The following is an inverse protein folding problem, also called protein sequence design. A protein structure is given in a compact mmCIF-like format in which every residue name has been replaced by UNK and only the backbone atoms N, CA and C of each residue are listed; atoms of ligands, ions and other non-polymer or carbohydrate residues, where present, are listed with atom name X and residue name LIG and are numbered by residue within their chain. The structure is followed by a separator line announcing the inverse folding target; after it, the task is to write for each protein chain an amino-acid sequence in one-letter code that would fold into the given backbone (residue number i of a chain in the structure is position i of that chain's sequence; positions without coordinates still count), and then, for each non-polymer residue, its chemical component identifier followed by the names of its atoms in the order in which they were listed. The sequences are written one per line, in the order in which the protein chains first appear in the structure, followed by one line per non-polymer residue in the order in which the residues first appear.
data_IF_991662089683
#
_entry.id   IF_991662089683
#
_cell.length_a   1.000
_cell.length_b   1.000
_cell.length_c   1.000
_cell.angle_alpha   90.00
_cell.angle_beta   90.00
_cell.angle_gamma   90.00
#
_symmetry.space_group_name_H-M   'P 1'
#
loop_
_entity.id
_entity.type
_entity.pdbx_description
1 polymer ?
#
# COMPACT_ATOMS: atom_id res chain seq x y z
N UNK A 1 52.51 10.24 54.54
CA UNK A 1 50.43 10.14 53.81
C UNK A 1 49.44 8.66 54.23
N UNK A 2 48.90 9.24 54.96
CA UNK A 2 47.83 8.02 56.10
C UNK A 2 47.39 6.97 55.02
N UNK A 3 47.94 5.85 55.03
CA UNK A 3 47.42 4.66 54.28
C UNK A 3 45.82 4.91 54.80
N UNK A 4 45.14 4.97 55.40
CA UNK A 4 43.60 4.63 55.64
C UNK A 4 42.93 6.00 54.83
N UNK A 5 43.82 7.00 54.41
CA UNK A 5 42.86 7.77 53.49
C UNK A 5 43.28 7.85 51.81
N UNK A 6 44.72 6.60 51.47
CA UNK A 6 44.57 6.36 50.64
C UNK A 6 43.12 4.93 50.04
N UNK A 7 43.19 4.29 51.17
CA UNK A 7 42.12 3.10 51.17
C UNK A 7 40.26 3.87 51.19
N UNK A 8 40.29 4.78 51.53
CA UNK A 8 39.06 6.13 51.66
C UNK A 8 39.16 6.37 50.08
N UNK A 9 40.15 6.67 49.83
CA UNK A 9 39.47 7.44 47.86
C UNK A 9 39.51 6.04 46.95
N UNK A 10 40.00 5.30 47.22
CA UNK A 10 40.34 4.00 46.38
C UNK A 10 38.47 3.34 46.50
N UNK A 11 37.81 3.20 47.64
CA UNK A 11 36.68 2.51 47.94
C UNK A 11 35.87 3.82 47.23
N UNK A 12 35.81 4.94 47.61
CA UNK A 12 34.83 6.01 47.14
C UNK A 12 34.74 6.23 45.06
N UNK A 13 36.04 6.21 44.38
CA UNK A 13 36.48 5.96 43.36
C UNK A 13 35.48 4.68 42.67
N UNK A 14 35.92 3.57 43.54
CA UNK A 14 35.19 2.37 43.16
C UNK A 14 33.65 2.61 43.44
N UNK A 15 32.72 2.88 44.61
CA UNK A 15 31.62 2.92 44.30
C UNK A 15 31.10 4.19 43.42
N UNK A 16 31.92 5.19 43.37
CA UNK A 16 31.22 6.10 41.72
C UNK A 16 31.42 5.37 40.59
N UNK A 17 32.15 4.53 40.10
CA UNK A 17 32.50 3.61 39.08
C UNK A 17 31.30 2.79 39.19
N UNK A 18 30.95 2.03 40.22
CA UNK A 18 29.66 1.27 40.10
C UNK A 18 28.77 1.51 39.73
N UNK A 19 28.47 3.14 40.58
CA UNK A 19 26.82 3.55 40.33
C UNK A 19 26.87 4.05 39.09
N UNK A 20 27.57 4.40 38.57
CA UNK A 20 28.04 5.51 36.66
C UNK A 20 27.59 3.69 35.90
N UNK A 21 28.16 2.72 36.03
CA UNK A 21 28.15 1.45 35.17
C UNK A 21 26.78 0.75 35.45
N UNK A 22 26.26 1.02 37.05
CA UNK A 22 24.61 0.74 37.21
C UNK A 22 23.86 1.76 36.51
N UNK A 23 23.74 2.63 36.54
CA UNK A 23 23.14 3.84 36.04
C UNK A 23 23.19 3.44 34.56
N UNK A 24 24.15 3.45 33.77
CA UNK A 24 24.16 2.97 31.74
C UNK A 24 23.98 1.74 31.78
N UNK A 25 23.48 0.49 32.80
CA UNK A 25 22.73 -0.64 32.66
C UNK A 25 21.34 -0.38 32.62
N UNK A 26 20.34 1.03 33.21
CA UNK A 26 19.63 0.76 33.81
C UNK A 26 19.33 1.86 32.10
N UNK A 27 19.82 2.89 32.19
CA UNK A 27 19.15 3.49 30.88
C UNK A 27 19.56 2.70 29.48
N UNK A 28 20.41 2.13 29.69
CA UNK A 28 20.57 1.41 28.28
C UNK A 28 19.74 0.28 27.82
N UNK A 29 19.23 -0.68 29.17
CA UNK A 29 17.81 -1.52 29.59
C UNK A 29 16.47 -0.94 29.29
N UNK A 30 16.28 0.29 29.34
CA UNK A 30 15.19 1.36 29.08
C UNK A 30 15.27 1.75 27.68
N UNK A 31 16.52 2.06 27.16
CA UNK A 31 16.37 1.97 25.59
C UNK A 31 15.65 1.20 25.12
N UNK A 32 16.64 -0.12 25.68
CA UNK A 32 15.95 -0.90 24.49
C UNK A 32 14.57 -1.41 24.71
N UNK A 33 13.74 -2.01 25.83
CA UNK A 33 12.90 -1.99 26.12
C UNK A 33 12.02 -1.04 25.51
N UNK A 34 11.94 0.19 25.05
CA UNK A 34 11.69 1.51 24.90
C UNK A 34 11.45 1.25 23.17
N UNK A 35 12.44 0.90 22.70
CA UNK A 35 12.91 0.38 21.11
C UNK A 35 11.69 -0.73 21.29
N UNK A 36 12.30 -2.24 21.56
CA UNK A 36 11.38 -3.09 21.49
C UNK A 36 9.88 -2.94 21.31
N UNK A 37 9.18 -2.28 22.47
CA UNK A 37 7.87 -2.08 23.23
C UNK A 37 7.58 -0.96 21.64
N UNK A 38 7.83 -0.55 20.79
CA UNK A 38 7.87 0.34 19.67
C UNK A 38 7.42 -0.60 18.50
N UNK A 39 8.29 -1.21 18.36
CA UNK A 39 8.53 -2.09 17.53
C UNK A 39 7.44 -3.32 17.70
N UNK A 40 7.19 -3.62 18.47
CA UNK A 40 5.92 -4.48 18.91
C UNK A 40 5.00 -3.97 18.55
N UNK A 41 4.66 -2.49 19.35
CA UNK A 41 2.71 -1.33 18.76
C UNK A 41 3.13 -1.12 17.08
N UNK A 42 4.49 -1.25 16.07
CA UNK A 42 4.03 -1.14 14.78
C UNK A 42 4.12 -2.11 14.24
N UNK A 43 4.21 -3.55 14.85
CA UNK A 43 3.69 -5.04 14.12
C UNK A 43 2.15 -5.25 14.69
N UNK A 44 1.58 -4.61 15.32
CA UNK A 44 -0.09 -5.18 15.42
C UNK A 44 -0.83 -4.01 15.54
N UNK A 45 -0.42 -3.13 14.18
CA UNK A 45 -1.06 -1.98 13.49
C UNK A 45 -1.97 -2.49 12.59
N UNK A 46 -3.86 -2.20 12.16
CA UNK A 46 -3.94 -3.18 11.60
C UNK A 46 -3.92 -2.49 10.04
N UNK A 47 -3.70 -3.36 8.68
CA UNK A 47 -3.42 -2.90 7.43
C UNK A 47 -4.13 -3.19 6.42
N UNK A 48 -4.34 -1.62 5.65
CA UNK A 48 -5.13 -1.87 4.17
C UNK A 48 -4.70 -1.60 3.53
N UNK A 49 -5.35 -1.96 1.91
CA UNK A 49 -4.42 -1.40 0.55
C UNK A 49 -5.66 -0.90 -0.21
N UNK A 50 -5.70 0.19 -0.45
CA UNK A 50 -6.07 1.01 -1.06
C UNK A 50 -5.78 0.81 -2.78
N UNK A 51 -6.75 0.46 -3.62
CA UNK A 51 -6.41 -0.15 -4.67
C UNK A 51 -7.32 0.95 -5.75
N UNK A 52 -7.50 0.97 -6.87
CA UNK A 52 -7.62 2.11 -8.16
C UNK A 52 -7.40 1.06 -9.25
N UNK A 53 -8.92 0.88 -10.09
CA UNK A 53 -9.12 0.58 -11.00
C UNK A 53 -9.33 1.66 -11.92
N UNK A 54 -9.39 1.10 -13.51
CA UNK A 54 -9.49 1.84 -14.35
C UNK A 54 -8.84 3.04 -15.33
N UNK A 55 -8.05 3.09 -14.19
CA UNK A 55 -6.67 4.32 -14.96
C UNK A 55 -5.62 4.20 -15.65
N UNK A 56 -4.74 4.69 -16.38
CA UNK A 56 -4.81 6.35 -15.80
C UNK A 56 -5.48 7.55 -16.20
N UNK A 57 -6.26 8.17 -16.12
CA UNK A 57 -7.21 9.05 -16.38
C UNK A 57 -6.31 10.41 -16.34
N UNK A 58 -6.45 11.53 -17.76
CA UNK A 58 -5.37 12.44 -17.47
C UNK A 58 -5.12 13.30 -16.67
N UNK A 59 -6.35 13.57 -15.71
CA UNK A 59 -6.79 14.87 -14.96
C UNK A 59 -6.82 13.97 -13.93
N UNK A 60 -7.50 12.90 -13.24
CA UNK A 60 -7.50 12.94 -11.92
C UNK A 60 -6.84 11.81 -11.34
N UNK A 61 -5.84 10.84 -11.79
CA UNK A 61 -5.00 10.32 -11.55
C UNK A 61 -3.39 11.00 -10.95
N UNK A 62 -3.32 12.14 -11.87
CA UNK A 62 -2.25 12.73 -11.32
C UNK A 62 -2.75 13.81 -9.99
N UNK A 63 -3.90 13.82 -9.61
CA UNK A 63 -4.51 14.82 -8.37
C UNK A 63 -4.32 13.87 -7.52
N UNK A 64 -4.95 12.55 -7.31
CA UNK A 64 -4.93 11.13 -6.64
C UNK A 64 -3.69 10.95 -6.31
N UNK A 65 -1.79 10.82 -7.15
CA UNK A 65 -0.82 10.69 -7.35
C UNK A 65 -0.04 11.85 -6.08
N UNK A 66 -0.53 12.90 -6.29
CA UNK A 66 -0.29 14.15 -5.53
C UNK A 66 -1.05 14.15 -4.27
N UNK A 67 -2.30 13.80 -3.99
CA UNK A 67 -2.81 13.64 -2.34
C UNK A 67 -2.04 12.64 -1.97
N UNK A 68 -1.79 11.47 -2.31
CA UNK A 68 -1.31 10.33 -1.57
C UNK A 68 0.11 11.02 -1.60
N UNK A 69 0.34 11.42 -2.55
CA UNK A 69 2.59 11.56 -1.53
C UNK A 69 2.86 12.83 -1.02
N UNK A 70 1.11 13.06 -0.62
CA UNK A 70 1.32 14.96 0.56
C UNK A 70 1.08 13.84 1.52
N UNK A 71 0.75 12.82 1.51
CA UNK A 71 0.26 11.67 2.89
C UNK A 71 1.34 10.69 3.22
N UNK A 72 2.33 10.54 2.24
CA UNK A 72 3.43 9.28 2.33
C UNK A 72 2.85 8.07 2.34
N UNK A 73 1.53 7.77 1.23
CA UNK A 73 0.80 6.78 0.99
C UNK A 73 1.35 5.76 -0.50
N UNK A 74 1.51 4.71 -0.34
CA UNK A 74 1.70 3.81 -1.47
C UNK A 74 0.42 3.09 -1.64
N UNK A 75 -0.26 3.14 -3.43
CA UNK A 75 -1.22 2.59 -3.45
C UNK A 75 -1.26 1.42 -4.69
N UNK A 76 -2.40 0.82 -4.54
CA UNK A 76 -2.12 -0.15 -5.84
C UNK A 76 -3.18 0.23 -6.91
N UNK A 77 -2.53 0.18 -8.06
CA UNK A 77 -3.20 0.93 -9.24
C UNK A 77 -3.50 -0.53 -10.64
N UNK A 78 -4.54 -0.91 -10.82
CA UNK A 78 -4.66 -1.65 -12.09
C UNK A 78 -5.17 -1.26 -13.21
N UNK A 79 -4.54 -1.09 -14.00
CA UNK A 79 -4.89 0.31 -15.30
C UNK A 79 -5.02 -1.22 -16.31
N UNK A 80 -6.18 -0.21 -17.15
CA UNK A 80 -6.75 -0.52 -18.35
C UNK A 80 -5.67 -0.22 -19.53
N UNK A 81 -4.77 -1.57 -20.20
CA UNK A 81 -4.14 -1.07 -21.08
C UNK A 81 -4.44 0.22 -22.31
N UNK A 82 -5.43 0.01 -22.97
CA UNK A 82 -6.22 0.99 -23.62
C UNK A 82 -6.06 2.56 -23.23
N UNK A 83 -5.82 2.95 -21.94
CA UNK A 83 -5.88 4.26 -21.19
C UNK A 83 -4.84 4.54 -20.86
N UNK A 84 -3.26 3.98 -20.90
CA UNK A 84 -2.22 3.96 -21.12
C UNK A 84 -1.49 5.48 -21.56
N UNK A 85 -1.83 4.90 -23.20
CA UNK A 85 -1.61 5.75 -24.63
C UNK A 85 -1.63 7.14 -24.66
N UNK A 86 -0.73 7.61 -24.21
CA UNK A 86 -0.56 9.67 -24.24
C UNK A 86 -0.70 9.63 -22.76
N UNK A 87 -0.47 8.73 -22.14
CA UNK A 87 -0.56 9.26 -20.31
C UNK A 87 0.75 8.52 -19.76
N UNK A 88 1.76 7.99 -20.91
CA UNK A 88 2.63 7.32 -20.13
C UNK A 88 3.47 7.88 -19.07
N UNK A 89 3.86 9.46 -19.14
CA UNK A 89 4.47 10.09 -18.17
C UNK A 89 3.73 9.80 -16.20
N UNK A 90 2.31 9.79 -16.37
CA UNK A 90 1.31 9.20 -15.24
C UNK A 90 2.10 7.74 -14.58
N UNK A 91 2.11 7.17 -15.91
CA UNK A 91 2.66 5.55 -15.01
C UNK A 91 4.00 5.78 -14.09
N UNK A 92 5.03 6.29 -15.80
CA UNK A 92 6.33 6.59 -14.72
C UNK A 92 6.28 7.58 -13.38
N UNK A 93 4.97 8.46 -13.06
CA UNK A 93 4.93 8.66 -12.02
C UNK A 93 4.39 7.93 -10.71
N UNK A 94 3.38 6.88 -11.13
CA UNK A 94 3.38 5.40 -9.99
C UNK A 94 4.23 5.60 -10.23
N UNK A 95 5.11 4.72 -10.39
CA UNK A 95 6.90 3.80 -10.44
C UNK A 95 7.41 4.80 -9.85
N UNK A 96 7.68 5.83 -9.97
CA UNK A 96 8.48 6.84 -8.74
C UNK A 96 7.40 6.94 -7.70
N UNK A 97 6.88 7.36 -7.53
CA UNK A 97 6.08 7.11 -6.31
C UNK A 97 6.02 6.10 -5.51
N UNK A 98 6.33 4.84 -5.74
CA UNK A 98 6.45 3.53 -5.12
C UNK A 98 5.21 2.85 -5.15
N UNK A 99 4.21 3.42 -6.23
CA UNK A 99 2.76 2.79 -6.31
C UNK A 99 3.00 1.19 -6.86
N UNK A 100 2.25 0.02 -6.35
CA UNK A 100 1.93 -0.70 -7.08
C UNK A 100 1.32 -0.67 -8.38
N UNK A 101 1.87 -1.24 -9.68
CA UNK A 101 1.05 -1.12 -10.77
C UNK A 101 0.53 -2.27 -11.28
N UNK A 102 -0.71 -2.68 -11.41
CA UNK A 102 -1.58 -4.13 -12.16
C UNK A 102 -2.30 -3.97 -13.16
N UNK A 103 -2.58 -5.37 -13.51
CA UNK A 103 -3.01 -4.99 -15.06
C UNK A 103 -4.80 -5.22 -14.68
N UNK A 104 -5.52 -4.35 -15.43
CA UNK A 104 -7.21 -4.43 -15.60
C UNK A 104 -7.51 -4.90 -17.02
N UNK A 105 -6.84 -5.81 -17.70
CA UNK A 105 -6.69 -5.91 -19.27
C UNK A 105 -6.96 -4.75 -20.20
N UNK A 106 -7.04 -4.77 -21.24
CA UNK A 106 -6.66 -3.78 -21.96
C UNK A 106 -7.70 -2.99 -22.14
N UNK A 107 -9.63 -4.10 -22.73
CA UNK A 107 -10.46 -3.24 -23.01
C UNK A 107 -11.40 -3.31 -22.05
N UNK A 108 -11.26 -3.56 -20.59
CA UNK A 108 -11.94 -4.31 -19.59
C UNK A 108 -13.09 -4.67 -20.07
N UNK A 109 -12.35 -6.40 -20.45
CA UNK A 109 -13.21 -7.11 -20.39
C UNK A 109 -13.32 -8.43 -19.53
N UNK A 110 -14.70 -8.88 -19.95
CA UNK A 110 -14.94 -10.19 -19.12
C UNK A 110 -14.26 -11.26 -19.31
N UNK A 111 -12.98 -11.81 -18.79
CA UNK A 111 -12.11 -12.64 -19.19
C UNK A 111 -12.86 -13.95 -19.02
N UNK A 112 -14.19 -14.32 -18.18
CA UNK A 112 -14.92 -15.90 -18.53
C UNK A 112 -16.21 -15.51 -19.52
N UNK A 113 -15.91 -14.58 -20.19
CA UNK A 113 -16.75 -14.44 -21.76
C UNK A 113 -15.54 -14.79 -22.73
N UNK A 114 -14.37 -14.92 -22.94
CA UNK A 114 -13.78 -15.03 -23.89
C UNK A 114 -13.17 -16.49 -24.34
N UNK A 115 -13.03 -16.57 -25.45
CA UNK A 115 -11.78 -17.66 -25.47
C UNK A 115 -10.55 -17.06 -25.11
N UNK A 116 -9.49 -18.54 -24.69
CA UNK A 116 -8.21 -18.36 -23.74
C UNK A 116 -7.65 -17.91 -24.76
N UNK A 117 -7.45 -17.49 -25.64
CA UNK A 117 -6.59 -17.03 -26.44
C UNK A 117 -6.51 -15.17 -26.49
N UNK A 118 -8.11 -14.78 -26.94
CA UNK A 118 -8.30 -13.84 -26.74
C UNK A 118 -8.30 -13.32 -25.06
N UNK A 119 -8.83 -13.88 -24.29
CA UNK A 119 -8.44 -13.46 -23.00
C UNK A 119 -7.04 -13.53 -22.91
N UNK A 120 -5.75 -14.00 -22.98
CA UNK A 120 -4.44 -13.97 -23.15
C UNK A 120 -3.90 -12.54 -23.62
N UNK A 121 -4.35 -12.29 -25.26
CA UNK A 121 -3.87 -11.16 -25.43
C UNK A 121 -4.42 -9.45 -24.69
N UNK A 122 -5.44 -9.81 -24.62
CA UNK A 122 -6.11 -8.46 -23.18
C UNK A 122 -5.42 -8.27 -22.44
N UNK A 123 -4.23 -9.43 -22.05
CA UNK A 123 -3.92 -9.40 -20.70
C UNK A 123 -2.22 -9.16 -20.99
N UNK A 124 -2.00 -9.47 -22.44
CA UNK A 124 -0.34 -9.58 -23.03
C UNK A 124 -0.43 -8.03 -23.34
N UNK A 125 -1.35 -7.56 -24.08
CA UNK A 125 -1.14 -6.40 -24.76
C UNK A 125 -1.23 -5.30 -23.53
N UNK A 126 -1.76 -5.29 -22.15
CA UNK A 126 -1.81 -3.94 -20.98
C UNK A 126 -0.39 -4.55 -20.51
N UNK A 127 0.05 -5.89 -20.03
CA UNK A 127 1.72 -6.31 -19.51
C UNK A 127 2.72 -5.39 -20.47
N UNK A 128 2.57 -5.46 -21.65
CA UNK A 128 3.63 -4.76 -22.67
C UNK A 128 3.47 -3.47 -22.58
N UNK A 129 2.15 -2.84 -22.39
CA UNK A 129 2.30 -0.95 -22.25
C UNK A 129 2.90 -1.25 -20.90
N UNK A 130 2.41 -1.32 -20.14
CA UNK A 130 3.46 -1.32 -18.49
C UNK A 130 5.22 -1.36 -18.91
N UNK A 131 4.95 -2.64 -19.22
CA UNK A 131 6.71 -2.86 -19.31
C UNK A 131 7.34 -2.03 -20.38
N UNK A 132 6.78 -1.44 -21.08
CA UNK A 132 7.87 -0.04 -22.04
C UNK A 132 7.52 1.22 -21.46
N UNK A 133 6.74 1.29 -20.63
CA UNK A 133 7.16 2.64 -19.64
C UNK A 133 8.54 1.76 -18.20
N UNK A 134 7.88 1.03 -17.40
CA UNK A 134 8.60 0.93 -16.51
C UNK A 134 9.40 -0.46 -16.28
N UNK A 135 9.82 -0.86 -17.20
CA UNK A 135 10.40 -2.28 -17.21
C UNK A 135 10.72 -2.99 -16.68
N UNK A 136 9.27 -3.58 -15.99
CA UNK A 136 9.00 -4.67 -15.35
C UNK A 136 7.61 -5.13 -15.93
N UNK A 137 7.37 -6.12 -15.89
CA UNK A 137 6.07 -6.41 -16.42
C UNK A 137 5.25 -6.88 -14.77
N UNK A 138 3.84 -6.31 -14.78
CA UNK A 138 3.01 -6.58 -13.77
C UNK A 138 2.61 -7.94 -13.10
N UNK A 139 2.86 -8.18 -12.14
CA UNK A 139 2.58 -9.59 -11.02
C UNK A 139 0.90 -9.89 -10.90
N UNK A 140 0.01 -8.42 -10.95
CA UNK A 140 -1.28 -8.49 -10.12
C UNK A 140 -1.70 -8.18 -11.03
N UNK A 141 -2.78 -8.73 -10.97
CA UNK A 141 -4.37 -9.23 -12.29
C UNK A 141 -5.42 -9.02 -11.58
N UNK A 142 -6.15 -7.25 -11.41
CA UNK A 142 -7.40 -7.82 -11.36
C UNK A 142 -8.61 -7.91 -12.43
N UNK A 143 -9.30 -8.68 -11.90
CA UNK A 143 -9.97 -9.23 -13.72
C UNK A 143 -11.18 -7.89 -13.31
N UNK A 144 -11.55 -7.31 -14.54
CA UNK A 144 -12.85 -7.03 -14.08
C UNK A 144 -14.23 -7.25 -13.93
N UNK A 145 -14.93 -6.45 -13.39
CA UNK A 145 -16.36 -7.07 -13.04
C UNK A 145 -15.76 -8.53 -11.55
N UNK A 146 -14.51 -8.60 -11.21
CA UNK A 146 -14.82 -9.98 -10.79
C UNK A 146 -14.24 -10.93 -11.37
N UNK A 147 -14.97 -11.12 -12.53
CA UNK A 147 -15.21 -12.04 -13.57
C UNK A 147 -13.73 -12.84 -13.66
N UNK A 148 -13.44 -14.05 -13.08
CA UNK A 148 -12.08 -14.99 -13.02
C UNK A 148 -12.68 -16.42 -13.66
N UNK A 149 -12.53 -16.51 -14.80
CA UNK A 149 -12.45 -18.06 -14.77
C UNK A 149 -11.57 -19.02 -14.20
N UNK A 150 -12.43 -20.32 -13.71
CA UNK A 150 -12.15 -20.97 -12.91
C UNK A 150 -10.97 -22.05 -13.33
N UNK A 151 -11.26 -22.21 -15.07
CA UNK A 151 -9.98 -22.77 -15.99
C UNK A 151 -9.15 -22.20 -16.59
N UNK A 152 -8.96 -21.09 -16.91
CA UNK A 152 -7.98 -20.12 -17.66
C UNK A 152 -7.04 -20.44 -17.04
N UNK A 153 -6.13 -21.24 -18.11
CA UNK A 153 -4.97 -21.31 -18.49
C UNK A 153 -4.46 -19.62 -19.13
N UNK A 154 -3.80 -19.30 -18.08
CA UNK A 154 -2.85 -18.33 -18.50
C UNK A 154 -1.78 -18.00 -19.20
N UNK A 155 -1.59 -17.58 -20.45
CA UNK A 155 -0.40 -17.16 -21.05
C UNK A 155 0.83 -16.79 -20.39
N UNK A 156 0.65 -16.01 -19.29
CA UNK A 156 1.53 -15.60 -18.29
C UNK A 156 1.24 -15.71 -16.74
N UNK A 157 2.14 -15.93 -16.19
CA UNK A 157 1.92 -16.01 -14.36
C UNK A 157 1.64 -14.93 -14.02
N UNK A 158 0.15 -14.83 -13.76
CA UNK A 158 -0.18 -13.32 -12.71
C UNK A 158 -1.25 -13.93 -11.62
N UNK A 159 -1.18 -13.32 -10.46
CA UNK A 159 -1.44 -13.31 -9.41
C UNK A 159 -3.10 -12.78 -9.46
N UNK A 160 -4.34 -13.11 -9.71
CA UNK A 160 -5.50 -12.66 -9.45
C UNK A 160 -5.53 -12.03 -8.30
N UNK A 161 -6.20 -10.17 -8.21
CA UNK A 161 -6.47 -9.43 -6.92
C UNK A 161 -7.80 -9.43 -7.08
N UNK A 162 -8.92 -9.69 -5.82
CA UNK A 162 -9.54 -9.05 -5.90
C UNK A 162 -10.13 -8.04 -4.95
N UNK A 163 -11.16 -7.59 -3.94
CA UNK A 163 -11.21 -6.78 -2.93
C UNK A 163 -12.36 -7.08 -1.82
N UNK A 164 -12.12 -6.70 -0.65
CA UNK A 164 -13.11 -7.24 0.87
C UNK A 164 -13.86 -5.61 0.40
N UNK A 165 -13.41 -4.48 0.34
CA UNK A 165 -14.70 -3.78 0.45
C UNK A 165 -14.83 -3.13 -0.90
N UNK A 166 -16.33 -2.94 -1.19
CA UNK A 166 -16.17 -2.84 -2.55
C UNK A 166 -16.95 -0.65 -2.20
N UNK A 167 -16.39 0.32 -2.57
CA UNK A 167 -16.96 1.50 -1.87
C UNK A 167 -17.86 2.28 -3.27
N UNK A 168 -18.42 1.49 -4.15
CA UNK A 168 -19.05 1.84 -4.56
C UNK A 168 -19.51 3.28 -5.44
N UNK A 169 -18.00 3.74 -5.38
CA UNK A 169 -17.43 5.04 -5.78
C UNK A 169 -18.19 5.72 -7.28
N UNK A 170 -17.76 5.11 -7.83
CA UNK A 170 -18.22 5.24 -9.54
C UNK A 170 -19.70 5.29 -9.91
N UNK A 171 -20.22 4.62 -8.64
CA UNK A 171 -21.89 5.13 -8.74
C UNK A 171 -22.78 5.67 -7.42
N UNK A 172 -21.98 6.11 -6.52
CA UNK A 172 -22.61 6.87 -5.54
C UNK A 172 -22.28 8.42 -6.01
N UNK A 173 -21.12 8.76 -6.29
CA UNK A 173 -20.18 9.76 -6.29
C UNK A 173 -20.50 10.55 -5.25
N UNK A 174 -20.54 9.94 -4.13
CA UNK A 174 -20.52 11.13 -2.94
C UNK A 174 -19.66 10.68 -2.19
N UNK A 175 -18.81 11.79 -1.58
CA UNK A 175 -17.60 11.39 -0.45
C UNK A 175 -18.29 10.97 0.65
N UNK A 176 -18.65 11.43 1.06
CA UNK A 176 -19.72 11.40 2.60
C UNK A 176 -19.86 9.74 2.60
N UNK A 177 -20.52 8.99 1.59
CA UNK A 177 -21.37 8.09 1.59
C UNK A 177 -20.22 6.48 1.36
N UNK A 178 -19.35 6.72 0.84
CA UNK A 178 -18.14 6.04 0.45
C UNK A 178 -16.90 6.01 1.62
N UNK A 179 -17.03 6.85 2.16
CA UNK A 179 -16.67 7.32 3.49
C UNK A 179 -17.15 6.37 4.70
N UNK A 180 -18.22 6.38 4.91
CA UNK A 180 -19.11 5.20 6.09
C UNK A 180 -19.20 4.03 5.40
N UNK A 181 -19.43 3.89 4.12
CA UNK A 181 -18.74 2.52 3.72
C UNK A 181 -17.55 1.72 4.17
N UNK A 182 -16.67 2.33 3.94
CA UNK A 182 -15.14 1.92 4.30
C UNK A 182 -15.13 1.97 5.68
N UNK A 183 -15.38 3.05 6.38
CA UNK A 183 -15.81 3.18 8.17
C UNK A 183 -16.56 1.64 8.33
N UNK A 184 -17.58 1.53 8.07
CA UNK A 184 -18.32 0.12 8.35
C UNK A 184 -17.82 -1.67 8.02
N UNK A 185 -17.11 -1.47 6.97
CA UNK A 185 -16.83 -2.21 6.84
C UNK A 185 -15.64 -2.94 6.20
N UNK A 186 -14.57 -2.02 6.79
CA UNK A 186 -13.05 -2.12 7.01
C UNK A 186 -12.50 -2.67 7.93
N UNK A 187 -11.58 -3.83 7.49
CA UNK A 187 -11.03 -4.53 8.75
C UNK A 187 -9.71 -4.80 8.71
N UNK A 188 -9.04 -5.34 9.50
CA UNK A 188 -7.47 -5.91 9.23
C UNK A 188 -6.81 -6.56 8.09
N UNK A 189 -6.03 -6.39 7.80
CA UNK A 189 -6.32 -7.10 5.74
C UNK A 189 -6.82 -6.59 4.49
N UNK A 190 -7.91 -5.62 4.85
CA UNK A 190 -8.83 -5.29 3.64
C UNK A 190 -8.06 -4.83 2.54
N UNK A 191 -8.64 -5.04 1.29
CA UNK A 191 -8.32 -4.38 0.01
C UNK A 191 -9.59 -3.89 -0.18
N UNK A 192 -9.63 -2.34 -0.54
CA UNK A 192 -10.89 -1.31 -0.93
C UNK A 192 -10.49 -1.21 -2.33
N UNK A 193 -11.25 -1.23 -2.82
CA UNK A 193 -11.72 -1.20 -4.40
C UNK A 193 -12.33 0.58 -4.50
N UNK A 194 -11.23 0.95 -5.13
CA UNK A 194 -11.93 2.78 -5.86
C UNK A 194 -11.78 2.84 -7.24
N UNK A 195 -11.67 3.52 -7.80
CA UNK A 195 -11.37 4.17 -8.84
C UNK A 195 -10.89 5.70 -8.97
N UNK A 196 -10.32 6.20 -10.07
CA UNK A 196 -9.27 7.03 -10.57
C UNK A 196 -10.21 7.87 -11.39
N UNK A 197 -11.20 7.69 -11.77
CA UNK A 197 -11.79 8.38 -13.39
C UNK A 197 -12.38 9.36 -12.58
N UNK A 198 -12.73 9.40 -11.74
CA UNK A 198 -13.90 10.83 -11.65
C UNK A 198 -13.13 11.67 -10.28
N UNK A 199 -13.57 13.03 -10.35
CA UNK A 199 -13.13 14.32 -9.03
C UNK A 199 -13.79 13.49 -7.93
N UNK A 200 -15.17 13.13 -7.94
CA UNK A 200 -15.36 12.85 -6.30
C UNK A 200 -14.85 11.30 -5.92
N UNK A 201 -14.55 10.47 -7.00
CA UNK A 201 -13.70 9.20 -5.98
C UNK A 201 -12.58 10.11 -5.90
N UNK A 202 -11.23 11.02 -6.41
CA UNK A 202 -10.15 11.38 -6.23
C UNK A 202 -10.55 12.22 -4.28
N UNK A 203 -11.44 12.57 -4.02
CA UNK A 203 -12.03 13.68 -3.12
C UNK A 203 -11.89 12.43 -2.12
N UNK A 204 -12.76 11.17 -2.14
CA UNK A 204 -13.27 10.44 -1.65
C UNK A 204 -12.29 9.52 -0.74
N UNK A 205 -10.98 9.36 -1.85
CA UNK A 205 -10.21 8.50 -1.54
C UNK A 205 -9.21 9.04 -0.49
N UNK A 206 -9.10 10.14 -0.90
CA UNK A 206 -7.67 11.12 0.28
C UNK A 206 -8.85 11.44 1.48
N UNK A 207 -9.80 11.49 1.36
CA UNK A 207 -10.75 11.22 2.77
C UNK A 207 -10.60 10.14 3.45
N UNK A 208 -10.94 9.04 2.85
CA UNK A 208 -11.01 7.81 3.27
C UNK A 208 -9.27 7.33 3.79
N UNK A 209 -7.86 8.21 3.36
CA UNK A 209 -7.08 7.54 3.21
C UNK A 209 -6.50 8.29 5.11
N UNK A 210 -7.03 9.55 5.01
CA UNK A 210 -7.10 10.69 6.32
C UNK A 210 -7.81 9.99 7.28
N UNK A 211 -8.69 9.23 7.33
CA UNK A 211 -9.66 8.47 8.10
C UNK A 211 -9.03 7.75 8.87
N UNK A 212 -8.26 6.79 7.69
CA UNK A 212 -7.64 5.39 7.56
C UNK A 212 -6.60 5.49 8.91
N UNK A 213 -5.35 6.11 8.42
CA UNK A 213 -4.76 6.90 8.90
C UNK A 213 -5.16 6.77 10.70
N UNK A 214 -6.01 7.85 10.56
CA UNK A 214 -6.39 8.50 11.89
C UNK A 214 -7.37 7.39 12.79
N UNK A 215 -7.66 6.58 12.24
CA UNK A 215 -8.24 5.21 12.93
C UNK A 215 -6.82 3.96 13.24
N UNK A 216 -5.52 4.62 12.78
CA UNK A 216 -4.39 3.54 13.36
C UNK A 216 -3.95 2.85 12.19
N UNK A 217 -4.95 2.22 11.15
CA UNK A 217 -4.16 1.51 9.76
C UNK A 217 -3.21 2.20 9.35
N UNK A 218 -2.15 1.32 8.89
CA UNK A 218 -1.20 1.82 8.12
C UNK A 218 -1.58 1.15 6.53
N UNK A 219 -1.66 1.51 5.55
CA UNK A 219 -2.06 1.85 4.02
C UNK A 219 -0.77 1.58 3.53
N UNK A 220 -1.28 0.19 2.90
CA UNK A 220 0.11 -0.29 2.40
C UNK A 220 -0.53 -1.03 0.97
N UNK A 221 0.59 -1.51 0.15
CA UNK A 221 0.52 -1.76 -1.24
C UNK A 221 -0.08 -3.38 -1.04
N UNK A 222 -0.83 -3.70 -2.20
CA UNK A 222 -1.47 -4.91 -2.18
C UNK A 222 -0.48 -6.05 -1.81
N UNK A 223 0.98 -6.00 -2.68
CA UNK A 223 1.98 -7.34 -2.38
C UNK A 223 2.23 -7.05 -0.59
N UNK A 224 2.54 -5.99 -0.04
CA UNK A 224 2.65 -5.71 0.95
C UNK A 224 1.85 -6.41 1.89
N UNK A 225 0.68 -6.14 1.72
CA UNK A 225 -0.59 -6.84 1.95
C UNK A 225 -0.27 -8.17 2.44
N UNK A 226 0.31 -8.89 0.93
CA UNK A 226 -0.06 -10.56 0.73
C UNK A 226 1.02 -11.07 1.52
N UNK A 227 2.00 -10.31 1.33
CA UNK A 227 2.77 -11.12 1.94
C UNK A 227 3.38 -10.82 3.38
N UNK A 228 2.39 -12.15 4.45
CA UNK A 228 2.51 -11.87 5.95
C UNK A 228 3.36 -13.36 6.21
#
# INVERSE_FOLDING_TARGET
MDKRKKYFQVMTVLGLAMAVLCYRGITDGALRLHADSAVFAEQDRPRAALTFDDGPHAKYTPMLLEGLRKRGIHASFFLMGKNIEGKEKIVEQMQKDGHLIGNHTYDHVQLNKLPGDQACEQILKTNNAIYEITGEYPTYLRPPYGAWPKNLELCVTMLPVFWDVDTLDWKIRNVQSVEKIVQREVKDGSIILMHDCFATSVEAALEVADVLKAAGYDLVTVDELLVT
#
